data_IF_328970614733
#
_entry.id   IF_328970614733
#
_cell.length_a   1.000
_cell.length_b   1.000
_cell.length_c   1.000
_cell.angle_alpha   90.00
_cell.angle_beta   90.00
_cell.angle_gamma   90.00
#
_symmetry.space_group_name_H-M   'P 1'
#
loop_
_entity.id
_entity.type
_entity.pdbx_description
1 polymer ?
#
# COMPACT_ATOMS: atom_id res chain seq x y z
N UNK A 1 -8.55 -1.97 4.12
CA UNK A 1 -8.21 -1.87 5.51
C UNK A 1 -8.17 -3.31 5.79
N UNK A 2 -9.49 -3.51 6.85
CA UNK A 2 -9.68 -4.64 7.27
C UNK A 2 -9.48 -5.69 6.64
N UNK A 3 -9.99 -5.89 5.61
CA UNK A 3 -10.12 -6.88 4.68
C UNK A 3 -8.53 -7.18 3.86
N UNK A 4 -7.71 -6.14 3.87
CA UNK A 4 -6.18 -6.34 3.49
C UNK A 4 -5.11 -6.79 4.86
N UNK A 5 -5.50 -6.13 5.64
CA UNK A 5 -4.90 -6.61 7.10
C UNK A 5 -5.35 -8.15 7.56
N UNK A 6 -6.27 -8.40 7.80
CA UNK A 6 -6.69 -9.76 8.01
C UNK A 6 -5.58 -10.76 6.70
N UNK A 7 -5.88 -10.19 5.51
CA UNK A 7 -5.08 -11.64 4.41
C UNK A 7 -3.65 -11.77 4.57
N UNK A 8 -3.01 -10.23 4.55
CA UNK A 8 -1.48 -10.21 5.38
C UNK A 8 -1.30 -11.02 6.34
N UNK A 9 -2.16 -10.94 7.24
CA UNK A 9 -2.06 -11.60 8.82
C UNK A 9 -2.22 -13.00 8.15
N UNK A 10 -3.12 -13.41 7.38
CA UNK A 10 -2.88 -14.68 7.48
C UNK A 10 -2.08 -15.04 6.27
N UNK A 11 -1.60 -14.45 5.08
CA UNK A 11 -0.69 -15.22 4.39
C UNK A 11 0.88 -14.84 5.52
N UNK A 12 0.87 -13.83 6.54
CA UNK A 12 1.71 -14.34 7.38
C UNK A 12 2.12 -15.51 8.11
N UNK A 13 1.11 -16.09 8.25
CA UNK A 13 0.91 -16.95 9.77
C UNK A 13 1.28 -18.07 8.70
N UNK A 14 0.58 -18.48 7.26
CA UNK A 14 1.14 -19.77 6.41
C UNK A 14 2.48 -19.41 5.88
N UNK A 15 2.98 -18.37 5.47
CA UNK A 15 4.52 -18.61 5.28
C UNK A 15 5.34 -19.18 6.85
N UNK A 16 5.09 -18.97 7.85
CA UNK A 16 5.83 -19.36 8.94
C UNK A 16 5.56 -20.73 9.18
N UNK A 17 4.05 -20.97 9.04
CA UNK A 17 3.77 -22.89 8.86
C UNK A 17 4.52 -23.52 7.82
N UNK A 18 4.90 -23.17 6.77
CA UNK A 18 5.13 -23.98 5.56
C UNK A 18 6.68 -24.20 5.70
N UNK A 19 7.68 -22.69 6.47
CA UNK A 19 9.02 -22.73 6.32
C UNK A 19 9.54 -21.99 7.42
N UNK A 20 10.67 -22.87 8.01
CA UNK A 20 11.39 -22.10 9.20
C UNK A 20 11.61 -20.99 8.63
N UNK A 21 11.87 -19.83 10.03
CA UNK A 21 12.31 -18.48 9.81
C UNK A 21 13.12 -17.95 9.43
N UNK A 22 13.84 -19.01 8.99
CA UNK A 22 15.45 -18.57 8.82
C UNK A 22 15.86 -18.67 7.60
N UNK A 23 15.04 -19.79 6.79
CA UNK A 23 15.06 -19.83 5.61
C UNK A 23 14.26 -19.44 4.59
N UNK A 24 13.38 -18.47 4.88
CA UNK A 24 12.60 -17.60 4.15
C UNK A 24 13.25 -16.26 3.15
N UNK A 25 13.21 -16.55 1.82
CA UNK A 25 13.76 -15.82 1.08
C UNK A 25 13.04 -14.37 0.63
N UNK A 26 13.79 -12.97 1.06
CA UNK A 26 12.94 -11.86 1.15
C UNK A 26 12.73 -11.33 -0.23
N UNK A 27 13.81 -11.77 -1.36
CA UNK A 27 12.82 -11.43 -3.01
C UNK A 27 11.99 -12.13 -3.16
N UNK A 28 11.91 -13.60 -2.91
CA UNK A 28 10.54 -14.58 -3.33
C UNK A 28 9.98 -15.93 -2.45
N UNK A 29 9.21 -15.16 -1.45
CA UNK A 29 9.10 -15.83 -0.10
C UNK A 29 7.79 -16.86 -0.64
N UNK A 30 6.75 -16.31 -0.92
CA UNK A 30 6.00 -17.63 -1.17
C UNK A 30 6.69 -17.77 -2.52
N UNK A 31 6.76 -17.80 -3.54
CA UNK A 31 7.18 -18.65 -4.41
C UNK A 31 8.66 -19.90 -4.43
N UNK A 32 9.30 -19.76 -3.36
CA UNK A 32 10.22 -20.30 -2.64
C UNK A 32 9.53 -21.71 -1.84
N UNK A 33 8.59 -20.86 -1.02
CA UNK A 33 7.87 -21.63 -0.14
C UNK A 33 6.80 -22.88 -0.70
N UNK A 34 6.62 -22.56 -1.69
CA UNK A 34 6.00 -23.76 -2.24
C UNK A 34 6.83 -24.37 -2.69
N UNK A 35 8.23 -24.23 -3.28
CA UNK A 35 9.06 -25.20 -4.02
C UNK A 35 9.61 -25.91 -3.16
N UNK A 36 10.07 -25.52 -1.94
CA UNK A 36 10.28 -26.24 -0.59
C UNK A 36 9.41 -27.38 -0.30
N UNK A 37 8.01 -26.98 -0.10
CA UNK A 37 7.17 -27.64 -0.22
C UNK A 37 6.75 -29.10 -1.24
N UNK A 38 7.14 -28.67 -2.31
CA UNK A 38 7.27 -29.72 -3.79
C UNK A 38 6.10 -29.21 -4.25
N UNK A 39 5.23 -28.21 -4.32
CA UNK A 39 4.07 -27.76 -5.14
C UNK A 39 4.80 -26.87 -6.01
N UNK A 40 5.42 -27.27 -6.70
CA UNK A 40 5.59 -26.55 -8.46
C UNK A 40 4.39 -25.61 -9.03
N UNK A 41 3.76 -26.53 -9.13
CA UNK A 41 2.02 -26.08 -9.41
C UNK A 41 1.86 -24.40 -9.25
N UNK A 42 2.09 -24.65 -8.00
CA UNK A 42 1.54 -23.22 -7.29
C UNK A 42 2.36 -22.29 -7.13
N UNK A 43 3.43 -22.29 -7.53
CA UNK A 43 4.67 -21.52 -7.73
C UNK A 43 4.37 -20.99 -8.67
N UNK A 44 3.83 -20.86 -10.05
CA UNK A 44 3.62 -20.61 -11.12
C UNK A 44 2.07 -19.69 -10.73
N UNK A 45 1.04 -19.99 -10.49
CA UNK A 45 0.27 -19.35 -10.25
C UNK A 45 0.48 -17.83 -9.54
N UNK A 46 1.28 -18.21 -8.02
CA UNK A 46 1.45 -17.15 -7.45
C UNK A 46 2.48 -16.37 -7.90
N UNK A 47 3.54 -16.53 -8.76
CA UNK A 47 3.97 -15.87 -9.10
C UNK A 47 3.07 -14.81 -10.41
N UNK A 48 2.81 -15.46 -10.88
CA UNK A 48 1.82 -14.38 -11.93
C UNK A 48 0.79 -14.04 -11.47
N UNK A 49 0.16 -14.16 -10.32
CA UNK A 49 -0.76 -13.36 -9.51
C UNK A 49 0.07 -11.68 -9.09
N UNK A 50 1.26 -12.06 -8.48
CA UNK A 50 1.83 -11.19 -7.92
C UNK A 50 2.65 -10.60 -9.03
N UNK A 51 2.83 -10.63 -9.95
CA UNK A 51 3.08 -9.77 -11.02
C UNK A 51 2.00 -8.99 -11.82
N UNK A 52 1.05 -9.63 -12.32
CA UNK A 52 0.03 -8.63 -12.42
C UNK A 52 -0.63 -7.88 -11.34
N UNK A 53 -0.61 -8.41 -9.99
CA UNK A 53 -0.81 -7.42 -9.22
C UNK A 53 0.38 -5.94 -9.17
N UNK A 54 1.16 -6.26 -9.22
CA UNK A 54 2.51 -5.26 -9.13
C UNK A 54 2.11 -4.24 -10.35
N UNK A 55 2.06 -5.13 -11.35
CA UNK A 55 1.68 -4.08 -12.57
C UNK A 55 0.27 -3.11 -12.40
N UNK A 56 -0.85 -3.82 -11.71
CA UNK A 56 -1.91 -3.17 -11.55
C UNK A 56 -1.57 -1.95 -10.46
N UNK A 57 -0.58 -2.42 -9.20
CA UNK A 57 -0.32 -0.96 -8.11
C UNK A 57 0.12 -0.06 -9.39
N UNK A 58 1.28 -0.58 -9.63
CA UNK A 58 2.36 0.64 -10.55
C UNK A 58 1.11 1.76 -11.37
N UNK A 59 0.42 1.11 -12.26
CA UNK A 59 -0.59 2.10 -13.03
C UNK A 59 -1.51 2.71 -12.31
N UNK A 60 -1.94 2.50 -10.87
CA UNK A 60 -2.74 2.73 -10.45
C UNK A 60 -1.62 4.39 -9.43
N UNK A 61 -0.33 4.07 -9.19
CA UNK A 61 0.55 5.03 -8.85
C UNK A 61 0.78 6.25 -9.60
N UNK A 62 1.15 5.39 -10.79
CA UNK A 62 1.16 6.54 -11.95
C UNK A 62 0.19 7.69 -13.08
N UNK A 63 -0.75 6.88 -12.70
CA UNK A 63 -1.90 7.86 -12.76
C UNK A 63 -2.30 8.94 -11.61
N UNK A 64 -2.09 8.58 -10.18
CA UNK A 64 -2.20 9.21 -9.32
C UNK A 64 -1.28 10.53 -9.04
N UNK A 65 0.40 10.27 -9.06
CA UNK A 65 1.31 11.38 -9.43
C UNK A 65 1.00 12.27 -10.29
N UNK A 66 0.37 11.62 -11.61
CA UNK A 66 0.12 12.79 -12.28
C UNK A 66 -0.71 13.99 -11.96
N UNK A 67 -1.59 13.11 -11.86
CA UNK A 67 -2.97 14.13 -11.11
C UNK A 67 -2.57 15.12 -10.10
N UNK A 68 -1.88 14.18 -9.02
CA UNK A 68 -1.29 15.90 -7.88
C UNK A 68 -0.40 16.55 -8.39
N UNK A 69 0.63 16.56 -9.47
CA UNK A 69 1.51 17.07 -10.35
C UNK A 69 0.66 17.99 -10.90
N UNK A 70 -0.62 17.74 -11.43
CA UNK A 70 -1.37 18.64 -12.41
C UNK A 70 -2.25 19.81 -11.31
N UNK A 71 -2.66 19.05 -10.03
CA UNK A 71 -3.04 20.25 -9.24
C UNK A 71 -2.25 21.12 -8.63
N UNK A 72 -0.86 20.91 -8.34
CA UNK A 72 0.37 21.84 -7.94
C UNK A 72 0.42 22.22 -9.17
N UNK A 73 0.61 21.78 -10.20
CA UNK A 73 1.04 22.95 -11.57
C UNK A 73 0.24 24.30 -12.20
N UNK A 74 -1.25 23.79 -11.18
CA UNK A 74 -2.67 25.05 -11.44
C UNK A 74 -2.31 26.06 -10.50
N UNK A 75 -1.71 25.99 -9.11
CA UNK A 75 -1.42 26.79 -7.57
C UNK A 75 -0.31 27.91 -8.15
N UNK A 76 0.46 27.13 -9.97
CA UNK A 76 1.71 28.40 -10.22
C UNK A 76 3.17 28.03 -8.92
N UNK A 77 2.73 26.62 -8.54
CA UNK A 77 4.17 26.05 -7.60
C UNK A 77 4.88 25.41 -8.92
N UNK A 78 4.61 25.15 -9.55
CA UNK A 78 5.74 24.74 -10.99
C UNK A 78 5.21 25.15 -12.25
N UNK A 79 6.12 25.01 -13.04
CA UNK A 79 5.73 25.54 -14.34
C UNK A 79 4.75 25.24 -15.22
N UNK A 80 4.11 26.20 -15.71
CA UNK A 80 2.63 25.76 -16.11
C UNK A 80 2.13 24.78 -16.97
N UNK A 81 3.66 24.27 -17.99
CA UNK A 81 3.43 23.27 -18.64
C UNK A 81 3.36 21.89 -18.50
N UNK A 82 3.61 21.54 -17.05
CA UNK A 82 2.60 20.67 -15.81
C UNK A 82 1.50 20.45 -15.79
N UNK A 83 0.58 21.60 -15.90
CA UNK A 83 -0.75 21.89 -15.96
C UNK A 83 -1.74 21.57 -17.16
N UNK A 84 -0.73 21.65 -18.28
CA UNK A 84 -1.59 21.14 -19.67
C UNK A 84 -2.24 19.89 -20.07
N UNK A 85 -3.29 20.05 -19.98
CA UNK A 85 -4.42 18.46 -20.15
C UNK A 85 -4.79 18.28 -21.55
N UNK A 86 -4.23 17.28 -22.37
CA UNK A 86 -4.90 17.43 -23.78
C UNK A 86 -6.30 16.95 -23.49
N UNK A 87 -6.73 17.84 -24.75
CA UNK A 87 -8.13 17.76 -25.07
C UNK A 87 -8.83 16.64 -25.44
N UNK A 88 -8.17 15.25 -25.94
CA UNK A 88 -8.77 14.39 -26.97
C UNK A 88 -8.72 13.59 -25.91
N UNK A 89 -7.63 13.26 -24.84
CA UNK A 89 -7.02 12.01 -24.16
C UNK A 89 -7.58 12.42 -22.54
N UNK A 90 -7.95 13.58 -22.53
CA UNK A 90 -8.27 14.05 -20.56
C UNK A 90 -7.43 13.89 -19.76
N UNK A 91 -6.66 13.53 -20.37
CA UNK A 91 -5.11 13.05 -19.44
C UNK A 91 -4.29 13.87 -19.23
N UNK A 92 -3.46 14.21 -18.43
CA UNK A 92 -1.95 15.01 -18.77
C UNK A 92 -0.66 13.85 -18.82
N UNK A 93 -0.30 14.19 -20.36
CA UNK A 93 0.51 13.03 -20.59
C UNK A 93 1.84 13.67 -20.48
N UNK A 94 2.16 15.13 -20.65
CA UNK A 94 3.47 16.14 -19.92
C UNK A 94 3.91 15.63 -18.67
N UNK A 95 2.75 15.74 -17.67
CA UNK A 95 3.21 15.49 -16.08
C UNK A 95 3.43 13.52 -15.86
N UNK A 96 2.96 12.89 -16.33
CA UNK A 96 2.81 11.71 -16.55
C UNK A 96 3.92 10.91 -16.87
N UNK A 97 4.40 11.69 -17.87
CA UNK A 97 5.98 11.35 -19.33
C UNK A 97 6.82 11.10 -17.78
N UNK A 98 6.56 12.61 -17.69
CA UNK A 98 8.23 12.78 -16.80
C UNK A 98 8.25 12.67 -14.90
N UNK A 99 7.34 12.32 -14.69
CA UNK A 99 7.18 11.28 -13.60
C UNK A 99 7.68 9.88 -13.18
N UNK A 100 6.85 9.44 -14.61
CA UNK A 100 7.56 7.99 -14.95
C UNK A 100 9.08 8.06 -15.22
N UNK A 101 9.17 8.90 -15.89
CA UNK A 101 11.24 8.52 -16.06
C UNK A 101 11.70 9.22 -15.21
N UNK A 102 11.27 10.52 -14.20
CA UNK A 102 12.40 10.11 -12.96
C UNK A 102 12.02 9.52 -12.10
N UNK A 103 10.90 8.20 -11.94
CA UNK A 103 10.60 7.34 -10.94
C UNK A 103 11.77 6.11 -11.66
N UNK A 104 10.91 6.07 -12.84
CA UNK A 104 12.23 4.94 -13.83
C UNK A 104 13.73 5.23 -13.23
N UNK A 105 14.60 6.39 -13.59
CA UNK A 105 15.89 6.69 -12.61
C UNK A 105 15.84 6.43 -11.49
N UNK A 106 15.03 7.06 -10.66
CA UNK A 106 15.62 6.37 -8.97
C UNK A 106 15.80 5.24 -9.19
N UNK A 107 14.40 4.27 -9.76
CA UNK A 107 14.38 2.93 -9.32
C UNK A 107 15.71 2.08 -9.86
N UNK A 108 16.61 2.86 -11.51
CA UNK A 108 17.22 2.05 -11.78
C UNK A 108 18.46 2.41 -10.64
N UNK A 109 19.00 3.51 -10.27
CA UNK A 109 19.94 3.79 -9.40
C UNK A 109 20.12 3.61 -8.28
N UNK A 110 18.66 3.12 -7.40
CA UNK A 110 18.94 3.09 -5.96
C UNK A 110 18.24 1.60 -5.65
N UNK A 111 18.96 1.22 -4.07
CA UNK A 111 18.44 -0.25 -4.15
C UNK A 111 17.61 0.27 -3.31
N UNK A 112 16.78 -1.07 -3.49
CA UNK A 112 15.25 -1.96 -2.81
C UNK A 112 15.23 -1.14 -0.93
N UNK A 113 15.64 -1.95 -0.61
CA UNK A 113 15.51 -1.75 1.30
C UNK A 113 16.20 -0.13 1.30
N UNK A 114 17.16 0.54 0.48
CA UNK A 114 17.14 1.96 0.79
C UNK A 114 15.86 3.01 0.62
N UNK A 115 15.25 2.42 -0.46
CA UNK A 115 13.61 2.67 -0.94
C UNK A 115 12.88 2.63 0.20
N UNK A 116 12.68 1.40 0.31
CA UNK A 116 12.04 1.04 1.12
C UNK A 116 11.64 1.78 2.65
N UNK A 117 12.71 2.00 3.45
CA UNK A 117 13.22 2.34 4.33
C UNK A 117 12.89 4.25 4.49
N UNK A 118 12.99 4.70 3.32
CA UNK A 118 12.88 6.22 2.87
C UNK A 118 11.17 6.66 2.66
N UNK A 119 10.79 5.45 1.92
CA UNK A 119 9.49 5.51 1.85
C UNK A 119 8.19 5.14 3.24
N UNK A 120 8.77 4.39 4.22
CA UNK A 120 8.41 4.47 5.49
C UNK A 120 8.30 5.18 6.14
N UNK A 121 9.71 5.76 6.37
CA UNK A 121 9.97 7.43 6.62
C UNK A 121 9.05 8.54 6.83
N UNK A 122 8.81 8.29 5.37
CA UNK A 122 7.98 9.66 4.47
C UNK A 122 6.62 9.26 4.80
N UNK A 123 5.90 8.45 4.56
CA UNK A 123 4.40 8.25 4.90
C UNK A 123 4.48 8.19 6.03
N UNK A 124 5.01 7.79 7.23
CA UNK A 124 4.34 7.84 8.56
C UNK A 124 4.93 9.18 8.68
N UNK A 125 5.78 10.13 8.54
CA UNK A 125 5.46 11.40 8.55
C UNK A 125 4.31 12.59 7.87
N UNK A 126 4.26 11.79 6.51
CA UNK A 126 2.67 12.38 6.28
C UNK A 126 1.69 12.26 6.98
N UNK A 127 1.81 10.80 7.59
CA UNK A 127 0.48 10.65 8.51
C UNK A 127 0.09 11.31 9.58
N UNK A 128 1.40 11.53 10.14
CA UNK A 128 1.32 12.36 11.36
C UNK A 128 1.30 13.92 10.83
N UNK A 129 1.47 14.30 9.64
CA UNK A 129 0.72 15.89 9.07
C UNK A 129 -0.47 15.99 9.12
N UNK A 130 -1.39 14.64 8.46
CA UNK A 130 -2.93 15.00 8.33
C UNK A 130 -3.32 14.58 9.35
N UNK A 131 -2.89 13.94 10.32
CA UNK A 131 -3.56 14.10 11.69
C UNK A 131 -3.58 15.50 12.85
N UNK A 132 -2.67 16.31 12.43
CA UNK A 132 -2.35 17.31 12.46
C UNK A 132 -3.51 18.46 12.18
N UNK A 133 -3.13 18.34 10.91
CA UNK A 133 -3.59 19.29 9.60
C UNK A 133 -5.77 18.51 10.29
N UNK A 134 -6.19 17.54 10.31
CA UNK A 134 -7.13 17.71 10.84
C UNK A 134 -7.59 18.02 12.28
N UNK A 135 -6.95 17.38 13.02
CA UNK A 135 -6.82 18.24 14.37
C UNK A 135 -6.66 20.11 14.55
N UNK A 136 -6.46 20.56 13.81
CA UNK A 136 -6.60 22.19 12.68
C UNK A 136 -7.48 22.57 12.79
N UNK A 137 -7.98 21.76 11.99
CA UNK A 137 -9.13 22.06 10.92
C UNK A 137 -10.22 22.20 11.64
N UNK A 138 -10.52 20.81 13.15
CA UNK A 138 -11.61 20.63 13.72
C UNK A 138 -11.61 22.04 14.91
N UNK A 139 -10.31 22.67 15.57
CA UNK A 139 -10.56 23.40 16.32
C UNK A 139 -10.44 24.81 15.84
N UNK A 140 -9.83 24.89 14.57
CA UNK A 140 -9.63 26.37 13.79
C UNK A 140 -10.37 26.32 12.99
N UNK A 141 -10.72 27.88 13.08
CA UNK A 141 -11.80 28.31 12.38
C UNK A 141 -11.29 29.88 11.56
N UNK A 142 -11.25 30.41 10.59
CA UNK A 142 -10.27 31.72 10.49
C UNK A 142 -11.75 32.52 10.41
N UNK A 143 -11.25 33.58 11.29
CA UNK A 143 -12.18 34.53 11.66
C UNK A 143 -13.13 34.75 12.98
N UNK A 144 -13.24 33.24 13.17
CA UNK A 144 -14.25 33.68 14.88
C UNK A 144 -13.54 33.00 16.61
N UNK A 145 -12.28 31.99 15.89
CA UNK A 145 -11.51 31.92 17.45
C UNK A 145 -10.39 33.48 18.11
N UNK A 146 -11.32 33.37 19.12
CA UNK A 146 -10.45 34.00 19.73
C UNK A 146 -9.12 34.12 20.11
N UNK A 147 -8.11 34.96 20.16
CA UNK A 147 -6.54 34.85 20.19
C UNK A 147 -6.36 34.07 21.25
N UNK A 148 -7.19 33.90 22.56
CA UNK A 148 -6.93 33.29 23.52
C UNK A 148 -7.12 31.70 23.47
N UNK A 149 -7.72 31.01 22.82
CA UNK A 149 -7.84 29.92 22.46
C UNK A 149 -7.12 29.61 21.42
N UNK A 150 -6.61 30.27 20.22
CA UNK A 150 -5.97 30.01 19.09
C UNK A 150 -4.58 28.96 19.90
N UNK A 151 -3.90 30.15 20.98
CA UNK A 151 -2.86 29.83 21.97
C UNK A 151 -2.96 28.62 22.72
N UNK A 152 -3.93 28.71 23.38
CA UNK A 152 -4.23 27.14 23.82
C UNK A 152 -4.30 25.90 22.76
N UNK A 153 -4.65 25.73 21.58
CA UNK A 153 -4.90 24.80 20.77
C UNK A 153 -3.17 24.53 20.05
N UNK A 154 -2.53 25.80 20.61
CA UNK A 154 -0.89 25.40 19.84
C UNK A 154 -0.40 24.65 20.50
N UNK A 155 -0.57 25.26 22.15
CA UNK A 155 0.47 24.50 22.89
C UNK A 155 -0.08 22.97 23.40
N UNK A 156 -1.03 23.17 23.03
CA UNK A 156 -1.19 21.60 23.40
C UNK A 156 -1.35 20.44 22.22
N UNK A 157 -1.03 21.04 20.87
CA UNK A 157 -0.15 20.27 19.81
C UNK A 157 0.98 20.31 19.80
N UNK A 158 1.69 21.46 20.38
CA UNK A 158 2.98 21.60 20.75
C UNK A 158 3.27 20.51 22.05
N UNK A 159 2.45 20.39 22.67
CA UNK A 159 2.77 19.13 23.93
C UNK A 159 2.55 17.99 23.23
N UNK A 160 1.53 17.74 22.35
CA UNK A 160 0.99 16.12 21.78
C UNK A 160 2.54 15.86 20.91
N UNK A 161 3.11 17.08 19.95
CA UNK A 161 4.00 16.68 19.17
C UNK A 161 5.50 15.98 19.90
N UNK A 162 5.63 17.55 20.75
CA UNK A 162 6.92 17.44 21.93
C UNK A 162 7.25 15.83 22.56
N UNK A 163 5.94 15.28 23.29
CA UNK A 163 5.86 14.44 24.31
C UNK A 163 6.33 13.15 23.35
N UNK A 164 5.35 12.79 22.09
CA UNK A 164 5.49 12.24 20.60
C UNK A 164 7.37 12.10 20.50
N UNK A 165 7.98 13.17 20.14
CA UNK A 165 9.23 13.18 19.53
C UNK A 165 10.14 12.92 20.74
N UNK A 166 10.00 13.33 22.03
CA UNK A 166 10.74 12.86 22.95
C UNK A 166 10.54 11.14 23.51
N UNK A 167 9.21 10.93 23.27
CA UNK A 167 9.56 9.20 23.32
C UNK A 167 10.01 8.26 22.46
N UNK A 168 10.00 9.14 20.84
CA UNK A 168 10.57 8.38 19.85
C UNK A 168 12.49 8.33 20.17
N UNK A 169 12.75 9.63 20.18
CA UNK A 169 14.26 9.91 20.94
C UNK A 169 14.50 8.90 21.88
N UNK A 170 14.10 8.86 23.09
CA UNK A 170 14.51 8.02 24.15
C UNK A 170 14.56 6.84 23.95
N UNK A 171 13.64 6.41 22.81
CA UNK A 171 13.56 4.62 22.33
C UNK A 171 14.99 4.50 21.41
N UNK A 172 15.69 5.51 21.21
CA UNK A 172 16.95 5.58 20.06
C UNK A 172 18.20 5.91 21.49
N UNK A 173 17.83 5.87 22.42
CA UNK A 173 18.96 6.53 23.10
C UNK A 173 18.78 5.92 24.38
N UNK A 174 17.95 5.21 24.92
CA UNK A 174 18.41 4.37 26.18
C UNK A 174 16.78 3.48 26.14
N UNK A 175 17.43 2.15 26.64
CA UNK A 175 16.48 0.99 26.80
C UNK A 175 15.58 0.92 28.37
N UNK A 176 15.69 2.07 28.74
CA UNK A 176 14.91 2.16 30.22
C UNK A 176 13.34 2.40 29.65
N UNK A 177 12.65 1.56 30.50
CA UNK A 177 10.79 1.83 30.69
C UNK A 177 10.43 3.38 31.19
N UNK A 178 11.47 4.10 32.08
CA UNK A 178 10.54 5.36 32.80
C UNK A 178 10.47 6.25 32.50
N UNK A 179 10.72 7.23 31.33
CA UNK A 179 10.41 7.80 30.70
C UNK A 179 9.35 7.80 29.78
N UNK A 180 8.96 6.02 29.37
CA UNK A 180 7.64 5.89 28.76
C UNK A 180 6.46 6.26 29.45
N UNK A 181 6.52 5.84 30.86
CA UNK A 181 6.06 5.88 31.94
C UNK A 181 5.14 7.44 32.36
N UNK A 182 6.01 8.83 31.82
CA UNK A 182 6.38 9.98 31.70
C UNK A 182 5.71 10.79 30.35
N UNK A 183 6.29 10.61 29.68
CA UNK A 183 5.53 10.82 27.77
C UNK A 183 3.91 10.35 28.06
N UNK A 184 3.87 9.25 28.10
CA UNK A 184 2.53 8.37 28.16
C UNK A 184 1.23 9.05 28.92
N UNK A 185 1.50 9.31 29.85
CA UNK A 185 0.15 10.02 30.75
C UNK A 185 0.17 11.64 30.20
N UNK A 186 1.34 12.12 29.70
CA UNK A 186 1.44 13.59 29.27
C UNK A 186 0.88 13.75 28.12
N UNK A 187 1.48 12.86 27.16
CA UNK A 187 0.18 12.83 25.75
C UNK A 187 -1.24 12.23 26.16
N UNK A 188 -1.42 11.50 27.31
CA UNK A 188 -2.97 11.70 27.18
C UNK A 188 -3.70 12.63 27.71
N UNK A 189 -3.05 13.34 28.47
CA UNK A 189 -3.37 14.39 29.16
C UNK A 189 -3.68 15.60 28.56
N UNK A 190 -2.71 15.76 27.50
CA UNK A 190 -2.79 16.80 26.18
C UNK A 190 -4.05 16.56 25.72
N UNK A 191 -4.07 15.33 24.87
CA UNK A 191 -5.21 14.85 24.36
C UNK A 191 -6.08 15.58 24.87
N UNK A 192 -6.28 14.82 26.45
CA UNK A 192 -7.77 15.03 27.09
C UNK A 192 -7.99 16.36 27.22
N UNK A 193 -7.23 17.40 27.83
CA UNK A 193 -7.24 18.78 27.72
C UNK A 193 -7.73 19.41 26.32
N UNK A 194 -6.99 19.08 25.25
CA UNK A 194 -7.31 19.51 24.03
C UNK A 194 -9.10 19.32 24.08
N UNK A 195 -9.33 17.75 24.23
CA UNK A 195 -11.13 17.56 23.74
C UNK A 195 -11.82 18.29 25.36
N UNK A 196 -12.01 18.30 26.15
CA UNK A 196 -12.30 19.51 27.33
C UNK A 196 -12.11 20.95 27.23
N UNK A 197 -11.15 21.35 27.12
CA UNK A 197 -10.83 23.14 27.04
C UNK A 197 -10.98 23.63 25.39
N UNK A 198 -11.06 22.90 24.43
CA UNK A 198 -10.82 24.02 23.14
C UNK A 198 -12.61 23.42 22.49
N UNK A 199 -13.36 24.22 22.61
CA UNK A 199 -14.62 23.77 22.08
C UNK A 199 -14.42 23.89 20.47
N UNK A 200 -15.34 22.85 19.78
CA UNK A 200 -14.99 22.43 18.36
C UNK A 200 -15.72 23.79 17.54
N UNK A 201 -14.43 24.02 16.68
CA UNK A 201 -15.55 25.07 15.63
C UNK A 201 -16.25 24.28 14.20
N UNK A 202 -15.70 22.93 14.20
CA UNK A 202 -16.72 22.20 13.11
C UNK A 202 -17.12 21.21 13.75
N UNK A 203 -18.64 20.60 13.56
CA UNK A 203 -18.91 19.37 13.66
C UNK A 203 -18.32 18.47 12.47
N UNK A 204 -17.96 17.22 12.58
CA UNK A 204 -17.64 16.00 11.61
C UNK A 204 -19.09 15.86 11.03
N UNK A 205 -19.13 16.32 9.76
CA UNK A 205 -20.19 16.10 8.46
C UNK A 205 -19.60 14.69 8.52
N UNK A 206 -21.01 13.85 9.33
CA UNK A 206 -20.99 12.38 8.80
C UNK A 206 -20.84 12.01 7.12
N UNK A 207 -20.44 11.94 6.49
CA UNK A 207 -20.42 11.22 5.06
C UNK A 207 -21.38 10.36 5.12
N UNK A 208 -22.72 10.83 4.53
CA UNK A 208 -23.83 10.07 3.70
C UNK A 208 -22.80 8.87 3.17
N UNK A 209 -23.27 7.84 3.66
CA UNK A 209 -22.54 6.42 2.78
C UNK A 209 -23.49 6.48 1.56
N UNK A 210 -22.79 6.59 0.95
CA UNK A 210 -23.40 6.01 -0.61
C UNK A 210 -22.84 4.91 -0.77
N UNK A 211 -24.14 4.02 0.19
CA UNK A 211 -23.19 2.98 -0.11
C UNK A 211 -23.65 1.77 -1.09
N UNK A 212 -24.52 2.10 -2.16
CA UNK A 212 -24.43 1.89 -3.32
C UNK A 212 -23.32 1.98 -4.54
N UNK A 213 -22.66 2.76 -4.28
CA UNK A 213 -21.62 2.87 -4.68
C UNK A 213 -20.28 2.27 -4.33
N UNK A 214 -20.35 1.70 -3.10
CA UNK A 214 -19.02 0.96 -2.25
C UNK A 214 -20.21 -0.64 -2.62
N UNK A 215 -21.25 -1.41 -2.92
CA UNK A 215 -22.10 -2.19 -3.43
C UNK A 215 -21.42 -2.56 -4.87
N UNK A 216 -21.67 -1.62 -5.85
CA UNK A 216 -21.66 -1.59 -7.21
C UNK A 216 -19.98 -1.51 -7.31
N UNK A 217 -18.99 -1.42 -6.86
CA UNK A 217 -17.24 -1.68 -6.80
C UNK A 217 -17.30 -3.08 -5.98
N UNK A 218 -17.81 -3.18 -5.35
CA UNK A 218 -17.47 -4.76 -4.67
C UNK A 218 -18.20 -5.76 -5.50
N UNK A 219 -19.76 -5.88 -6.19
CA UNK A 219 -19.76 -6.58 -6.95
C UNK A 219 -19.01 -6.88 -8.38
N UNK A 220 -18.36 -5.43 -9.05
CA UNK A 220 -17.56 -5.56 -10.14
C UNK A 220 -16.46 -6.43 -9.21
N UNK A 221 -15.76 -6.04 -8.35
CA UNK A 221 -14.80 -6.62 -8.16
C UNK A 221 -14.79 -8.15 -8.13
N UNK A 222 -15.81 -9.07 -7.45
CA UNK A 222 -16.20 -10.18 -7.39
C UNK A 222 -16.88 -10.79 -8.09
N UNK A 223 -16.57 -10.19 -9.47
CA UNK A 223 -17.31 -10.76 -10.67
C UNK A 223 -16.01 -10.48 -11.51
N UNK A 224 -14.94 -9.72 -11.08
CA UNK A 224 -13.98 -9.94 -11.87
C UNK A 224 -12.91 -10.88 -11.53
N UNK A 225 -12.90 -11.00 -10.36
CA UNK A 225 -12.26 -12.05 -9.30
C UNK A 225 -12.86 -13.77 -9.23
N UNK A 226 -14.20 -14.11 -10.06
CA UNK A 226 -15.20 -14.70 -10.12
C UNK A 226 -14.43 -15.28 -11.92
N UNK A 227 -14.52 -14.40 -12.69
CA UNK A 227 -13.86 -14.74 -13.97
C UNK A 227 -12.48 -14.59 -14.13
N UNK A 228 -11.44 -13.87 -13.18
CA UNK A 228 -10.48 -14.71 -13.39
C UNK A 228 -9.87 -16.15 -13.03
N UNK A 229 -10.53 -16.21 -11.53
CA UNK A 229 -10.11 -17.79 -11.58
C UNK A 229 -10.43 -18.55 -12.27
N UNK A 230 -11.45 -18.54 -12.93
CA UNK A 230 -12.46 -19.35 -14.32
C UNK A 230 -11.52 -19.60 -14.56
N UNK A 231 -10.73 -18.00 -15.97
CA UNK A 231 -9.99 -18.26 -16.88
C UNK A 231 -8.78 -19.12 -16.10
N UNK A 232 -8.42 -18.80 -14.98
CA UNK A 232 -7.05 -19.31 -14.42
C UNK A 232 -7.36 -20.84 -14.83
N UNK A 233 -8.45 -21.06 -13.92
CA UNK A 233 -8.55 -22.94 -14.08
C UNK A 233 -8.50 -23.04 -15.26
N UNK A 234 -9.05 -22.76 -15.78
CA UNK A 234 -9.59 -22.83 -17.78
C UNK A 234 -8.13 -23.25 -18.34
N UNK A 235 -7.35 -22.06 -18.41
CA UNK A 235 -5.84 -21.69 -18.46
C UNK A 235 -5.04 -23.28 -18.13
N UNK A 236 -5.59 -23.68 -16.45
CA UNK A 236 -4.74 -24.32 -16.12
C UNK A 236 -5.18 -25.99 -16.40
N UNK A 237 -6.52 -25.99 -16.86
CA UNK A 237 -6.94 -27.44 -17.67
C UNK A 237 -6.43 -27.65 -18.97
N UNK A 238 -6.37 -26.81 -19.80
CA UNK A 238 -5.85 -26.82 -21.09
C UNK A 238 -4.27 -26.99 -21.08
N UNK A 239 -3.79 -26.59 -20.06
CA UNK A 239 -2.04 -26.74 -20.00
C UNK A 239 -2.20 -28.36 -19.58
N UNK A 240 -2.75 -28.64 -18.67
CA UNK A 240 -2.69 -30.08 -18.12
C UNK A 240 -3.25 -30.67 -19.23
N UNK A 241 -4.32 -30.83 -19.66
CA UNK A 241 -4.60 -31.66 -21.53
C UNK A 241 -3.44 -31.46 -22.18
N UNK A 242 -3.07 -30.86 -22.53
CA UNK A 242 -1.88 -30.57 -23.45
C UNK A 242 -0.34 -31.35 -23.10
N UNK A 243 -0.21 -31.29 -21.84
CA UNK A 243 0.60 -32.23 -20.80
C UNK A 243 0.43 -33.46 -21.08
N UNK A 244 -0.77 -33.76 -20.88
CA UNK A 244 -0.99 -35.78 -21.28
C UNK A 244 -1.36 -35.71 -22.59
N UNK A 245 -1.93 -35.28 -23.42
CA UNK A 245 -1.55 -35.70 -25.02
C UNK A 245 0.00 -35.68 -25.16
N UNK A 246 1.27 -34.38 -24.89
CA UNK A 246 2.16 -35.29 -24.79
C UNK A 246 2.97 -36.35 -24.62
N UNK A 247 2.25 -36.44 -23.11
CA UNK A 247 2.90 -37.80 -22.45
C UNK A 247 2.29 -39.05 -23.24
N UNK A 248 1.44 -39.09 -23.88
CA UNK A 248 0.78 -39.99 -24.32
C UNK A 248 1.77 -40.22 -25.71
N UNK A 249 1.67 -39.48 -26.41
CA UNK A 249 2.64 -39.64 -27.56
C UNK A 249 3.43 -40.21 -27.50
N UNK A 250 4.51 -39.94 -26.26
CA UNK A 250 6.01 -40.28 -25.83
C UNK A 250 5.86 -41.96 -25.73
N UNK A 251 4.71 -41.89 -24.65
CA UNK A 251 4.89 -43.31 -24.31
C UNK A 251 4.55 -44.29 -25.65
N UNK A 252 3.44 -44.31 -26.37
CA UNK A 252 3.15 -44.44 -27.71
C UNK A 252 4.52 -44.73 -28.55
N UNK A 253 5.20 -43.91 -28.58
CA UNK A 253 6.83 -43.35 -29.11
C UNK A 253 7.21 -44.46 -28.86
N UNK A 254 7.83 -44.71 -27.28
CA UNK A 254 8.47 -45.57 -26.60
C UNK A 254 8.08 -47.05 -27.02
N UNK A 255 6.92 -47.61 -26.90
CA UNK A 255 6.35 -48.48 -27.14
C UNK A 255 6.64 -49.28 -28.54
N UNK A 256 6.65 -48.04 -29.10
CA UNK A 256 6.68 -48.48 -30.76
C UNK A 256 8.14 -48.95 -30.90
N UNK A 257 9.06 -48.05 -30.24
CA UNK A 257 10.71 -48.01 -30.67
C UNK A 257 10.87 -50.29 -29.86
N UNK A 258 10.32 -50.15 -28.54
CA UNK A 258 10.57 -51.50 -28.14
C UNK A 258 10.67 -52.20 -28.53
N UNK A 259 9.16 -52.38 -29.67
CA UNK A 259 8.51 -53.61 -30.89
C UNK A 259 9.38 -53.59 -31.88
N UNK A 260 10.28 -52.48 -31.99
CA UNK A 260 11.37 -52.68 -33.13
C UNK A 260 12.45 -53.03 -32.76
N UNK A 261 12.80 -53.59 -31.71
CA UNK A 261 14.15 -53.57 -31.14
C UNK A 261 14.14 -55.65 -30.96
N UNK A 262 12.97 -56.16 -30.18
CA UNK A 262 12.46 -57.04 -30.31
C UNK A 262 12.47 -58.22 -31.66
#
# INVERSE_FOLDING_TARGET
MVITTTVYCLLAVTLCLMQDYRNVDVDAPFSVAFQAVGWNWAKYIVAAGALKGMTSVLLVGAVGQARYLTHIARTHMMPPWFAHVDQKTGTPINATVTMMAATGIIAFFTELDILSNLLSISTLFIFMLVALALLVRRYYLAGVTTSGNRTKLVVFLLLILGSSITTAIYWALSDGWILYCITGPIWFLATLGLRLFVPHAREAKLWESHWASFARFGVWTGLLLVYYFLFGLHASYDTAKEMEGRWRKIEEGTKSVDKGVA
#
